data_IF_730079326062
#
_entry.id   IF_730079326062
#
_cell.length_a   1.000
_cell.length_b   1.000
_cell.length_c   1.000
_cell.angle_alpha   90.00
_cell.angle_beta   90.00
_cell.angle_gamma   90.00
#
_symmetry.space_group_name_H-M   'P 1'
#
loop_
_entity.id
_entity.type
_entity.pdbx_description
1 polymer ?
#
# COMPACT_ATOMS: atom_id res chain seq x y z
N UNK A 1 -24.78 29.07 -47.46
CA UNK A 1 -25.63 28.76 -46.77
C UNK A 1 -25.41 28.25 -45.62
N UNK A 2 -25.91 28.61 -44.30
CA UNK A 2 -27.15 28.66 -44.12
C UNK A 2 -27.90 27.45 -43.35
N UNK A 3 -28.84 26.59 -42.31
CA UNK A 3 -29.07 27.38 -41.10
C UNK A 3 -30.05 26.27 -40.72
N UNK A 4 -29.89 26.74 -39.22
CA UNK A 4 -29.51 27.63 -37.90
C UNK A 4 -29.21 26.89 -36.63
N UNK A 5 -28.58 27.49 -35.61
CA UNK A 5 -29.35 27.07 -33.84
C UNK A 5 -30.86 27.23 -33.87
N UNK A 6 -31.53 26.52 -32.81
CA UNK A 6 -32.81 27.08 -32.15
C UNK A 6 -32.17 27.08 -30.85
N UNK A 7 -32.19 28.55 -30.22
CA UNK A 7 -32.30 28.83 -28.47
C UNK A 7 -33.59 28.94 -28.58
N UNK A 8 -33.97 27.70 -27.38
CA UNK A 8 -35.19 28.54 -27.06
C UNK A 8 -35.71 28.30 -25.05
N UNK A 9 -35.76 29.57 -24.59
CA UNK A 9 -35.68 29.68 -23.60
C UNK A 9 -36.99 29.85 -22.95
N UNK A 10 -37.54 29.45 -21.66
CA UNK A 10 -38.99 29.70 -20.99
C UNK A 10 -38.69 29.50 -19.74
N UNK A 11 -38.71 29.59 -18.40
CA UNK A 11 -38.56 30.12 -17.00
C UNK A 11 -39.96 29.19 -16.63
N UNK A 12 -40.33 29.19 -15.63
CA UNK A 12 -41.69 29.28 -14.08
C UNK A 12 -41.15 28.38 -13.05
N UNK A 13 -41.35 29.40 -11.97
CA UNK A 13 -41.20 28.99 -10.69
C UNK A 13 -42.42 29.04 -10.10
N UNK A 14 -42.63 27.72 -9.06
CA UNK A 14 -43.70 27.79 -7.77
C UNK A 14 -43.07 27.09 -6.77
N UNK A 15 -42.95 27.65 -5.85
CA UNK A 15 -43.30 28.58 -4.27
C UNK A 15 -44.70 28.17 -3.19
N UNK A 16 -43.76 28.29 -2.27
CA UNK A 16 -44.85 28.12 -1.14
C UNK A 16 -43.40 27.83 0.01
N UNK A 17 -43.00 28.95 0.89
CA UNK A 17 -43.94 29.75 1.83
C UNK A 17 -44.29 28.91 3.36
N UNK A 18 -43.90 28.52 4.29
CA UNK A 18 -43.86 29.48 5.64
C UNK A 18 -43.09 29.49 6.38
N UNK A 19 -42.67 30.06 7.17
CA UNK A 19 -42.91 31.71 7.25
C UNK A 19 -42.03 32.32 8.57
N UNK A 20 -41.58 34.12 8.32
CA UNK A 20 -41.71 34.68 9.50
C UNK A 20 -41.16 34.30 11.27
N UNK A 21 -40.31 35.34 11.40
CA UNK A 21 -39.87 36.65 10.96
C UNK A 21 -38.81 36.48 13.17
N UNK A 22 -37.46 37.73 12.64
CA UNK A 22 -37.53 38.78 13.60
C UNK A 22 -36.49 39.36 13.16
N UNK A 23 -36.07 40.76 13.43
CA UNK A 23 -35.02 41.89 12.96
C UNK A 23 -35.19 42.55 14.42
N UNK A 24 -33.55 42.58 14.53
CA UNK A 24 -33.13 43.64 15.59
C UNK A 24 -31.76 43.67 14.39
N UNK A 25 -31.33 45.10 15.00
CA UNK A 25 -30.03 45.94 14.60
C UNK A 25 -29.12 45.80 16.04
N UNK A 26 -27.72 45.86 15.97
CA UNK A 26 -27.15 46.24 17.49
C UNK A 26 -25.48 45.79 17.23
N UNK A 27 -24.77 46.13 17.56
CA UNK A 27 -23.63 46.53 17.51
C UNK A 27 -22.77 46.12 18.83
N UNK A 28 -21.61 45.59 18.53
CA UNK A 28 -20.63 45.69 19.66
C UNK A 28 -20.30 44.52 20.85
N UNK A 29 -19.33 43.76 21.07
CA UNK A 29 -18.25 43.49 22.32
C UNK A 29 -18.89 42.55 22.89
N UNK A 30 -18.55 41.16 23.16
CA UNK A 30 -18.14 40.65 24.34
C UNK A 30 -16.99 39.31 23.68
N UNK A 31 -15.42 39.23 24.42
CA UNK A 31 -15.24 38.06 23.92
C UNK A 31 -15.70 36.55 24.73
N UNK A 32 -15.60 35.36 24.09
CA UNK A 32 -15.83 34.02 24.93
C UNK A 32 -14.85 33.45 23.63
N UNK A 33 -13.75 32.94 24.43
CA UNK A 33 -12.85 32.36 23.17
C UNK A 33 -13.03 30.75 23.35
N UNK A 34 -13.65 30.13 22.24
CA UNK A 34 -14.23 28.62 22.16
C UNK A 34 -13.38 27.72 21.28
N UNK A 35 -12.00 27.49 22.10
CA UNK A 35 -10.14 26.67 21.54
C UNK A 35 -11.33 26.28 20.59
N UNK A 36 -10.32 26.29 19.71
CA UNK A 36 -10.08 26.19 18.13
C UNK A 36 -9.26 24.49 18.41
N UNK A 37 -10.12 23.43 18.29
CA UNK A 37 -9.65 22.06 18.71
C UNK A 37 -8.60 21.81 17.43
N UNK A 38 -7.34 22.35 17.94
CA UNK A 38 -6.40 21.88 17.08
C UNK A 38 -5.82 20.73 16.86
N UNK A 39 -6.39 19.78 16.05
CA UNK A 39 -6.18 18.42 15.46
C UNK A 39 -4.80 18.26 15.32
N UNK A 40 -4.41 17.09 16.50
CA UNK A 40 -2.78 17.30 16.25
C UNK A 40 -2.37 16.23 15.16
N UNK A 41 -1.72 17.25 14.22
CA UNK A 41 -1.49 17.03 12.70
C UNK A 41 -0.27 15.99 12.82
N UNK A 42 -0.41 15.38 13.40
CA UNK A 42 0.28 14.00 13.16
C UNK A 42 1.21 14.13 11.80
N UNK A 43 2.37 14.97 11.50
CA UNK A 43 2.76 14.12 10.39
C UNK A 43 4.25 13.00 10.65
N UNK A 44 2.95 11.50 10.44
CA UNK A 44 3.93 10.98 10.56
C UNK A 44 5.25 10.56 9.37
N UNK A 45 6.03 10.72 10.23
CA UNK A 45 7.60 10.29 9.30
C UNK A 45 7.31 9.06 8.26
N UNK A 46 7.76 9.44 7.19
CA UNK A 46 8.40 8.12 6.06
C UNK A 46 8.78 6.51 6.66
N UNK A 47 9.41 6.61 7.41
CA UNK A 47 9.60 5.67 8.38
C UNK A 47 7.97 4.68 9.30
N UNK A 48 7.63 6.15 10.04
CA UNK A 48 6.12 5.65 10.31
C UNK A 48 5.24 5.04 9.93
N UNK A 49 5.15 6.02 8.53
CA UNK A 49 3.87 5.14 7.20
C UNK A 49 4.56 4.31 6.84
N UNK A 50 6.20 3.84 6.55
CA UNK A 50 6.37 2.29 6.16
C UNK A 50 6.33 1.53 6.74
N UNK A 51 6.02 1.76 8.66
CA UNK A 51 6.32 0.37 10.08
C UNK A 51 4.53 0.33 9.80
N UNK A 52 3.51 1.31 9.52
CA UNK A 52 2.17 1.42 9.38
C UNK A 52 1.87 0.34 8.57
N UNK A 53 2.55 0.78 7.37
CA UNK A 53 1.77 -0.37 5.87
C UNK A 53 2.64 -1.37 6.17
N UNK A 54 3.88 -1.93 6.88
CA UNK A 54 4.54 -3.28 6.94
C UNK A 54 3.97 -3.81 8.04
N UNK A 55 2.79 -2.78 9.09
CA UNK A 55 1.93 -3.94 9.79
C UNK A 55 0.42 -4.70 9.37
N UNK A 56 -0.10 -3.43 8.33
CA UNK A 56 -1.00 -3.67 7.46
C UNK A 56 -0.92 -4.70 6.30
N UNK A 57 0.37 -4.95 5.66
CA UNK A 57 1.32 -5.71 4.85
C UNK A 57 1.31 -7.52 5.06
N UNK A 58 1.36 -7.02 6.96
CA UNK A 58 1.76 -8.39 7.47
C UNK A 58 0.58 -8.49 8.07
N UNK A 59 -0.65 -8.20 8.14
CA UNK A 59 -1.73 -8.40 8.89
C UNK A 59 -2.68 -9.74 8.73
N UNK A 60 -2.09 -10.64 7.65
CA UNK A 60 -3.15 -11.59 7.29
C UNK A 60 -1.49 -12.85 8.08
N UNK A 61 -0.28 -12.77 7.90
CA UNK A 61 0.31 -13.39 8.90
C UNK A 61 0.60 -13.23 10.15
N UNK A 62 0.15 -12.20 10.61
CA UNK A 62 -0.26 -12.04 12.01
C UNK A 62 -1.59 -12.35 12.83
N UNK A 63 -2.24 -12.59 11.77
CA UNK A 63 -4.15 -13.09 12.64
C UNK A 63 -4.03 -14.21 11.92
N UNK A 64 -2.60 -15.40 11.53
CA UNK A 64 -2.65 -15.98 10.74
C UNK A 64 -2.99 -17.56 12.34
N UNK A 65 -2.98 -17.31 13.08
CA UNK A 65 -2.93 -18.10 14.41
C UNK A 65 -1.29 -18.97 14.27
N UNK A 66 -0.41 -18.89 13.17
CA UNK A 66 0.90 -19.77 13.44
C UNK A 66 1.92 -19.19 14.64
N UNK A 67 2.79 -19.61 14.75
CA UNK A 67 3.63 -19.79 15.92
C UNK A 67 4.39 -19.07 15.06
N UNK A 68 5.48 -17.52 16.50
CA UNK A 68 5.78 -16.73 16.34
C UNK A 68 7.25 -16.62 15.35
N UNK A 69 7.73 -17.88 15.57
CA UNK A 69 8.90 -18.42 14.46
C UNK A 69 8.47 -18.82 13.05
N UNK A 70 7.58 -19.39 12.81
CA UNK A 70 6.85 -19.01 11.34
C UNK A 70 6.67 -18.45 10.90
N UNK A 71 6.10 -17.20 11.96
CA UNK A 71 6.08 -15.99 10.95
C UNK A 71 6.86 -14.71 10.74
N UNK A 72 8.13 -15.33 11.43
CA UNK A 72 9.31 -14.72 11.60
C UNK A 72 9.93 -14.82 9.88
N UNK A 73 9.89 -16.46 9.89
CA UNK A 73 10.36 -17.21 8.24
C UNK A 73 9.57 -16.15 7.06
N UNK A 74 7.69 -16.30 7.24
CA UNK A 74 6.63 -15.44 6.61
C UNK A 74 7.10 -14.23 6.05
N UNK A 75 7.65 -13.08 7.30
CA UNK A 75 7.71 -12.03 7.03
C UNK A 75 9.07 -11.95 6.19
N UNK A 76 9.85 -12.50 6.31
CA UNK A 76 11.17 -12.67 5.72
C UNK A 76 11.10 -13.12 4.44
N UNK A 77 10.64 -13.96 4.10
CA UNK A 77 10.16 -14.65 2.58
C UNK A 77 9.55 -13.31 2.12
N UNK A 78 8.42 -12.71 2.69
CA UNK A 78 7.57 -11.56 2.00
C UNK A 78 8.66 -10.45 1.65
N UNK A 79 9.46 -9.89 2.43
CA UNK A 79 10.51 -9.03 2.47
C UNK A 79 11.72 -9.61 1.27
N UNK A 80 11.83 -10.64 0.93
CA UNK A 80 12.79 -11.10 -0.09
C UNK A 80 11.84 -11.52 -0.83
N UNK A 81 10.76 -11.56 -1.61
CA UNK A 81 9.92 -11.45 -2.69
C UNK A 81 9.63 -10.32 -3.14
N UNK A 82 9.90 -8.94 -2.15
CA UNK A 82 9.75 -7.67 -2.58
C UNK A 82 11.28 -7.56 -3.29
N UNK A 83 11.82 -8.23 -2.81
CA UNK A 83 13.57 -7.43 -3.34
C UNK A 83 13.53 -7.85 -4.84
N UNK A 84 12.83 -9.52 -5.05
CA UNK A 84 12.82 -9.85 -5.99
C UNK A 84 11.99 -9.14 -6.98
N UNK A 85 10.80 -8.24 -7.19
CA UNK A 85 10.56 -7.52 -7.69
C UNK A 85 10.99 -6.15 -8.14
N UNK A 86 11.65 -5.08 -7.22
CA UNK A 86 12.39 -4.24 -6.75
C UNK A 86 13.53 -4.63 -8.14
N UNK A 87 14.43 -6.14 -7.86
CA UNK A 87 15.85 -6.10 -8.57
C UNK A 87 15.00 -6.15 -9.97
N UNK A 88 13.89 -7.36 -10.28
CA UNK A 88 13.12 -7.11 -11.54
C UNK A 88 12.54 -5.71 -12.24
N UNK A 89 12.71 -5.07 -11.43
CA UNK A 89 11.98 -3.38 -11.82
C UNK A 89 13.31 -2.99 -12.41
N UNK A 90 14.47 -2.98 -11.64
CA UNK A 90 15.68 -2.36 -11.86
C UNK A 90 16.47 -2.76 -12.46
N UNK A 91 16.34 -4.67 -13.56
CA UNK A 91 16.76 -4.92 -14.47
C UNK A 91 15.81 -4.52 -15.80
N UNK A 92 14.59 -3.78 -16.22
CA UNK A 92 13.85 -3.27 -16.68
C UNK A 92 14.04 -2.22 -16.96
N UNK A 93 14.26 -1.47 -15.55
CA UNK A 93 14.95 0.15 -15.88
C UNK A 93 16.33 0.19 -16.29
N UNK A 94 16.97 -0.66 -15.99
CA UNK A 94 18.45 -1.05 -16.50
C UNK A 94 18.52 -0.99 -18.16
N UNK A 95 17.75 -1.36 -18.57
CA UNK A 95 17.59 -2.49 -20.08
C UNK A 95 16.90 -0.70 -20.71
N UNK A 96 15.95 0.02 -20.15
CA UNK A 96 15.60 1.05 -20.98
C UNK A 96 15.86 2.39 -20.55
N UNK A 97 17.19 2.78 -19.54
CA UNK A 97 17.77 3.79 -19.71
C UNK A 97 18.44 3.88 -20.82
N UNK A 98 17.78 5.32 -21.08
CA UNK A 98 18.68 6.19 -22.22
C UNK A 98 20.57 6.61 -22.30
N UNK A 99 20.30 6.79 -20.94
CA UNK A 99 22.04 7.51 -20.64
C UNK A 99 23.20 6.33 -20.42
N UNK A 100 22.53 5.10 -21.03
CA UNK A 100 23.40 3.74 -21.11
C UNK A 100 23.62 3.38 -22.41
N UNK A 101 25.39 3.12 -22.58
CA UNK A 101 25.52 2.09 -23.67
C UNK A 101 24.87 0.94 -23.50
N UNK A 102 24.74 -0.03 -25.05
CA UNK A 102 23.93 -1.60 -24.88
C UNK A 102 24.88 -2.49 -24.07
N UNK A 103 26.63 -1.99 -24.35
CA UNK A 103 27.55 -2.92 -23.54
C UNK A 103 27.14 -2.92 -21.76
N UNK A 104 27.14 -1.59 -21.32
CA UNK A 104 26.58 -1.37 -19.91
C UNK A 104 25.40 -1.44 -19.39
N UNK A 105 24.35 -1.50 -20.11
CA UNK A 105 23.29 -2.12 -20.12
C UNK A 105 22.91 -3.18 -19.63
N UNK A 106 23.99 -4.43 -20.84
CA UNK A 106 23.88 -5.78 -21.08
C UNK A 106 24.65 -5.99 -19.45
N UNK A 107 25.67 -5.55 -19.18
CA UNK A 107 26.54 -5.62 -17.71
C UNK A 107 25.62 -5.30 -16.30
N UNK A 108 25.07 -4.72 -16.74
CA UNK A 108 24.28 -3.95 -15.59
C UNK A 108 22.85 -5.10 -15.11
N UNK A 109 22.19 -5.64 -16.57
CA UNK A 109 21.03 -6.68 -16.31
C UNK A 109 21.85 -7.74 -15.74
N UNK A 110 22.98 -7.94 -16.14
CA UNK A 110 23.73 -9.42 -16.12
C UNK A 110 23.63 -9.46 -14.20
N UNK A 111 24.75 -8.71 -13.96
CA UNK A 111 24.91 -7.95 -12.40
C UNK A 111 23.40 -8.15 -11.37
N UNK A 112 22.27 -7.64 -12.16
CA UNK A 112 21.12 -7.44 -11.18
C UNK A 112 20.12 -9.14 -11.65
N UNK A 113 20.55 -10.03 -12.73
CA UNK A 113 20.32 -11.26 -12.68
C UNK A 113 21.02 -12.12 -11.42
N UNK A 114 21.92 -11.98 -11.43
CA UNK A 114 23.09 -12.90 -10.51
C UNK A 114 22.21 -12.40 -9.39
N UNK A 115 21.84 -11.39 -8.73
CA UNK A 115 21.35 -10.96 -7.44
C UNK A 115 19.68 -11.53 -7.65
N UNK A 116 19.19 -11.48 -8.33
CA UNK A 116 17.53 -11.68 -8.58
C UNK A 116 17.86 -13.53 -8.59
N UNK A 117 18.15 -14.28 -9.03
CA UNK A 117 18.98 -15.73 -8.61
C UNK A 117 19.29 -16.25 -7.67
N UNK A 118 20.68 -15.15 -6.72
CA UNK A 118 20.58 -15.30 -5.52
C UNK A 118 19.24 -14.99 -4.53
N UNK A 119 18.72 -14.41 -4.61
CA UNK A 119 17.42 -14.08 -3.79
C UNK A 119 16.18 -15.13 -4.05
N UNK A 120 16.60 -15.79 -5.57
CA UNK A 120 15.67 -16.81 -5.47
C UNK A 120 15.71 -17.97 -4.48
N UNK A 121 16.88 -18.19 -4.59
CA UNK A 121 17.62 -18.74 -3.49
C UNK A 121 17.60 -18.66 -2.35
N UNK A 122 17.57 -17.96 -1.74
CA UNK A 122 17.23 -17.58 -0.57
C UNK A 122 15.69 -17.56 0.14
N UNK A 123 14.82 -16.95 -0.81
CA UNK A 123 13.41 -17.62 -0.90
C UNK A 123 12.93 -19.08 -1.03
N UNK A 124 13.62 -19.59 -1.83
CA UNK A 124 13.61 -21.22 -1.43
C UNK A 124 14.12 -21.99 -0.58
N UNK A 125 15.36 -21.34 0.62
CA UNK A 125 15.95 -21.99 1.51
C UNK A 125 14.48 -21.23 2.32
N UNK A 126 14.77 -20.46 2.61
CA UNK A 126 13.60 -19.66 4.08
C UNK A 126 11.95 -20.77 3.72
N UNK A 127 11.63 -21.08 2.48
CA UNK A 127 10.36 -22.06 2.35
C UNK A 127 10.97 -23.71 2.85
N UNK A 128 12.36 -23.45 2.65
CA UNK A 128 12.50 -25.04 3.45
C UNK A 128 12.95 -25.01 5.06
N UNK A 129 13.32 -23.84 5.82
CA UNK A 129 13.52 -23.53 6.72
C UNK A 129 12.25 -23.84 7.59
N UNK A 130 11.05 -23.01 6.88
CA UNK A 130 9.61 -22.58 7.12
C UNK A 130 9.09 -24.27 6.99
N UNK A 131 9.12 -24.97 6.35
CA UNK A 131 9.08 -26.52 6.21
C UNK A 131 9.44 -27.52 6.92
N UNK A 132 10.62 -27.58 7.39
CA UNK A 132 11.83 -27.94 8.32
C UNK A 132 11.06 -27.65 9.52
N UNK A 133 10.79 -26.69 10.48
CA UNK A 133 10.43 -25.56 11.34
C UNK A 133 8.73 -26.26 11.72
N UNK A 134 8.00 -26.39 10.70
CA UNK A 134 6.67 -26.32 10.88
C UNK A 134 6.44 -27.98 11.16
N UNK A 135 7.82 -28.77 10.35
CA UNK A 135 7.58 -30.10 11.00
C UNK A 135 8.18 -30.45 12.43
N UNK A 136 9.25 -29.63 13.16
CA UNK A 136 9.80 -30.01 14.05
C UNK A 136 9.16 -29.33 15.26
N UNK A 137 8.00 -28.37 14.99
CA UNK A 137 6.89 -27.94 16.19
C UNK A 137 6.06 -28.89 15.98
N UNK A 138 5.60 -29.57 15.01
CA UNK A 138 4.47 -30.94 15.16
C UNK A 138 3.26 -30.16 14.72
N UNK A 139 3.26 -28.97 13.14
CA UNK A 139 2.26 -28.25 13.26
C UNK A 139 1.35 -29.52 12.66
N UNK A 140 -0.02 -28.87 12.70
CA UNK A 140 -1.25 -29.28 12.24
C UNK A 140 -0.95 -29.35 10.75
N UNK A 141 -1.39 -30.09 9.49
CA UNK A 141 -1.39 -30.02 8.32
C UNK A 141 -2.46 -29.06 7.72
N UNK A 142 -3.37 -28.40 8.19
CA UNK A 142 -4.19 -27.50 8.36
C UNK A 142 -3.71 -25.87 8.60
N UNK A 143 -2.43 -26.21 9.58
CA UNK A 143 -1.21 -24.71 10.05
C UNK A 143 -0.44 -24.96 8.42
N UNK A 144 0.25 -25.90 8.25
CA UNK A 144 1.41 -26.02 6.78
C UNK A 144 0.67 -25.91 5.95
N UNK A 145 -0.18 -26.13 5.86
CA UNK A 145 -1.56 -25.52 4.38
C UNK A 145 -1.55 -23.89 4.31
N UNK A 146 -2.01 -23.23 5.62
CA UNK A 146 -2.15 -21.79 5.91
C UNK A 146 -0.38 -21.25 5.64
N UNK A 147 0.27 -21.56 6.52
CA UNK A 147 1.57 -21.23 6.01
C UNK A 147 2.36 -21.41 4.30
N UNK A 148 2.23 -22.42 3.83
CA UNK A 148 1.71 -22.44 2.42
C UNK A 148 1.17 -21.35 1.76
N UNK A 149 -0.02 -21.44 1.67
CA UNK A 149 -0.75 -20.34 1.10
C UNK A 149 -0.63 -19.03 1.65
N UNK A 150 0.06 -18.86 2.77
CA UNK A 150 0.62 -17.31 2.89
C UNK A 150 1.80 -16.79 2.40
N UNK A 151 2.77 -18.09 2.07
CA UNK A 151 3.64 -17.66 0.93
C UNK A 151 3.60 -17.22 -0.45
N UNK A 152 1.98 -18.00 -1.03
CA UNK A 152 1.33 -17.65 -2.08
C UNK A 152 0.73 -16.51 -2.32
N UNK A 153 0.30 -16.14 -1.08
CA UNK A 153 -0.83 -14.96 -0.97
C UNK A 153 0.09 -13.92 -1.62
N UNK A 154 0.57 -13.80 -2.70
CA UNK A 154 1.10 -12.43 -3.34
C UNK A 154 0.24 -11.32 -3.28
N UNK A 155 0.66 -10.14 -2.97
CA UNK A 155 -0.45 -8.25 -2.78
C UNK A 155 -0.37 -8.50 -4.45
#
# INVERSE_FOLDING_TARGET
MSTTLPLINSITIRTATSQTTYSSAGQSTAEASASETKGVQVNLSAEGKAAASSSSRNADIEQSGLPASVQKILKAIRELQRRIEETMEQIQKALNDPSLSPEERRTKAAALQTVLSTLQAQVSNSTADLSSLMNSLGSSDGDKTKAGMLVLAKM
#
